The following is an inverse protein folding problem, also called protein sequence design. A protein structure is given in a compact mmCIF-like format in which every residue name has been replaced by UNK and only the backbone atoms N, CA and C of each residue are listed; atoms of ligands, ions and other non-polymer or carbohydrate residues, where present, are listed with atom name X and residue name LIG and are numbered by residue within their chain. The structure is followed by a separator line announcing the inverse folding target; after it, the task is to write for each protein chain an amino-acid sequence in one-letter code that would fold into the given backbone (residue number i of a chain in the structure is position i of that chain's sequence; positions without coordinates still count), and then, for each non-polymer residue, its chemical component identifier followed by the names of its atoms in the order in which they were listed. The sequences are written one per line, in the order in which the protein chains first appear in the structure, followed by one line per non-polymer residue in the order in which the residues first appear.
data_IF_210503555584
#
_entry.id   IF_210503555584
#
_cell.length_a   1.000
_cell.length_b   1.000
_cell.length_c   1.000
_cell.angle_alpha   90.00
_cell.angle_beta   90.00
_cell.angle_gamma   90.00
#
_symmetry.space_group_name_H-M   'P 1'
#
loop_
_entity.id
_entity.type
_entity.pdbx_description
1 polymer ?
#
# COMPACT_ATOMS: atom_id res chain seq x y z
N UNK A 1 19.51 -13.26 22.47
CA UNK A 1 20.07 -11.85 21.92
C UNK A 1 18.78 -11.92 20.84
N UNK A 2 18.36 -10.42 21.29
CA UNK A 2 17.09 -10.00 21.12
C UNK A 2 16.81 -10.05 19.66
N UNK A 3 15.84 -10.46 18.87
CA UNK A 3 15.64 -10.66 17.67
C UNK A 3 14.86 -9.49 17.48
N UNK A 4 15.03 -7.90 18.51
CA UNK A 4 14.66 -6.59 18.31
C UNK A 4 14.76 -6.49 16.98
N UNK A 5 14.90 -6.88 16.48
CA UNK A 5 15.75 -5.90 14.73
C UNK A 5 15.04 -5.26 14.00
N UNK A 6 13.44 -5.97 13.96
CA UNK A 6 12.60 -5.05 12.66
C UNK A 6 11.09 -4.82 13.79
N UNK A 7 11.11 -3.30 13.99
CA UNK A 7 10.21 -2.51 14.41
C UNK A 7 8.45 -2.52 13.08
N UNK A 8 8.76 -3.72 12.77
CA UNK A 8 7.28 -3.93 11.60
C UNK A 8 6.10 -4.27 12.55
N UNK A 9 5.15 -3.71 13.17
CA UNK A 9 4.18 -3.99 13.44
C UNK A 9 3.59 -4.89 12.52
N UNK A 10 3.29 -5.90 13.04
CA UNK A 10 2.55 -7.42 11.78
C UNK A 10 1.13 -7.34 12.18
N UNK A 11 0.23 -7.36 11.67
CA UNK A 11 -1.04 -7.01 11.97
C UNK A 11 -1.99 -8.49 11.47
N UNK A 12 -2.68 -8.99 12.54
CA UNK A 12 -3.06 -9.99 12.55
C UNK A 12 -4.30 -9.45 11.54
N UNK A 13 -4.29 -10.12 10.06
CA UNK A 13 -5.48 -9.76 8.89
C UNK A 13 -6.48 -10.07 9.54
N UNK A 14 -6.88 -10.73 9.88
CA UNK A 14 -8.15 -11.57 10.28
C UNK A 14 -9.11 -10.42 11.51
N UNK A 15 -7.93 -9.81 12.55
CA UNK A 15 -8.69 -8.83 13.18
C UNK A 15 -8.68 -7.96 13.29
N UNK A 16 -8.12 -7.63 12.22
CA UNK A 16 -7.59 -6.28 11.14
C UNK A 16 -9.33 -5.65 10.72
N UNK A 17 -9.55 -6.57 10.03
CA UNK A 17 -11.50 -6.01 9.47
C UNK A 17 -12.57 -6.07 10.23
N UNK A 18 -12.29 -6.84 11.62
CA UNK A 18 -13.35 -6.52 12.63
C UNK A 18 -13.05 -5.40 13.01
N UNK A 19 -11.56 -4.89 13.58
CA UNK A 19 -11.64 -3.58 14.68
C UNK A 19 -11.72 -2.25 13.39
N UNK A 20 -11.36 -2.36 11.98
CA UNK A 20 -11.65 -1.33 10.84
C UNK A 20 -13.26 -1.48 11.14
N UNK A 21 -14.34 -2.08 11.01
CA UNK A 21 -15.77 -2.10 11.03
C UNK A 21 -16.26 -1.83 12.51
N UNK A 22 -15.59 -1.87 13.70
CA UNK A 22 -15.83 -1.65 14.57
C UNK A 22 -15.64 0.14 14.45
N UNK A 23 -14.67 0.48 14.37
CA UNK A 23 -14.14 2.16 14.16
C UNK A 23 -14.81 2.53 13.11
N UNK A 24 -15.17 2.11 12.19
CA UNK A 24 -16.47 2.92 11.11
C UNK A 24 -17.57 2.95 12.14
N UNK A 25 -18.20 1.70 13.15
CA UNK A 25 -19.28 1.50 13.38
C UNK A 25 -19.78 3.33 14.60
N UNK A 26 -18.15 3.41 15.53
CA UNK A 26 -18.36 3.81 16.46
C UNK A 26 -18.27 5.37 16.14
N UNK A 27 -17.85 5.55 15.12
CA UNK A 27 -17.50 7.04 14.19
C UNK A 27 -19.22 7.31 13.69
N UNK A 28 -20.34 6.74 13.62
CA UNK A 28 -21.17 6.44 12.85
C UNK A 28 -21.44 6.81 11.53
N UNK A 29 -20.55 6.18 10.99
CA UNK A 29 -20.16 6.19 9.83
C UNK A 29 -21.44 5.03 9.02
N UNK A 30 -21.70 5.48 7.77
CA UNK A 30 -22.78 4.44 7.05
C UNK A 30 -21.82 3.79 6.14
N UNK A 31 -21.83 2.89 6.26
CA UNK A 31 -20.31 1.88 4.93
C UNK A 31 -21.69 1.40 4.19
N UNK A 32 -21.01 1.26 3.09
CA UNK A 32 -21.47 0.79 2.10
C UNK A 32 -21.03 -0.75 0.99
N UNK A 33 -20.75 -1.91 1.62
CA UNK A 33 -19.80 -2.76 1.01
C UNK A 33 -20.37 -3.34 0.09
N UNK A 34 -20.02 -3.91 -0.96
CA UNK A 34 -20.06 -4.87 -2.30
C UNK A 34 -20.88 -3.99 -2.91
N UNK A 35 -20.60 -2.72 -3.01
CA UNK A 35 -20.89 -1.40 -3.69
C UNK A 35 -19.50 -0.57 -4.57
N UNK A 36 -19.67 -0.87 -5.68
CA UNK A 36 -18.69 -0.18 -6.56
C UNK A 36 -19.17 1.16 -7.23
N UNK A 37 -17.88 2.22 -7.16
CA UNK A 37 -18.32 3.66 -7.51
C UNK A 37 -18.07 3.35 -9.38
N UNK A 38 -18.65 3.93 -9.83
CA UNK A 38 -18.67 3.83 -11.31
C UNK A 38 -18.72 4.81 -12.02
N UNK A 39 -19.18 6.18 -11.51
CA UNK A 39 -19.02 7.28 -11.93
C UNK A 39 -19.44 8.71 -11.10
N UNK A 40 -18.93 9.50 -11.35
CA UNK A 40 -19.17 11.15 -10.75
C UNK A 40 -20.56 11.75 -10.80
N UNK A 41 -20.50 12.33 -10.21
CA UNK A 41 -21.79 13.46 -10.64
C UNK A 41 -20.92 14.90 -10.58
N UNK A 42 -20.78 15.83 -11.63
CA UNK A 42 -20.31 16.79 -12.00
C UNK A 42 -21.25 18.24 -12.58
N UNK A 43 -20.89 19.19 -11.67
CA UNK A 43 -21.83 20.76 -11.66
C UNK A 43 -20.74 21.42 -12.61
N UNK A 44 -20.02 21.54 -13.64
CA UNK A 44 -19.01 22.53 -13.77
C UNK A 44 -17.49 21.76 -13.62
N UNK A 45 -16.58 22.37 -13.11
CA UNK A 45 -15.43 21.60 -12.23
C UNK A 45 -16.13 21.40 -10.97
N UNK A 46 -16.92 20.98 -10.35
CA UNK A 46 -17.56 20.88 -8.88
C UNK A 46 -18.09 19.32 -8.33
N UNK A 47 -17.30 18.42 -7.81
CA UNK A 47 -18.12 17.01 -7.80
C UNK A 47 -19.12 17.30 -6.90
N UNK A 48 -20.32 16.78 -7.22
CA UNK A 48 -21.65 16.68 -6.64
C UNK A 48 -22.09 15.60 -5.86
N UNK A 49 -21.00 14.44 -6.40
CA UNK A 49 -21.32 12.95 -5.30
C UNK A 49 -21.10 12.04 -6.65
N UNK A 50 -21.20 10.71 -6.37
CA UNK A 50 -20.71 9.56 -7.17
C UNK A 50 -22.11 8.80 -7.25
N UNK A 51 -21.60 7.87 -8.61
CA UNK A 51 -22.78 6.85 -8.26
C UNK A 51 -22.14 5.62 -8.41
N UNK A 52 -23.11 5.38 -8.05
CA UNK A 52 -22.40 3.52 -6.95
C UNK A 52 -23.74 2.62 -8.18
N UNK A 53 -23.00 1.33 -7.97
CA UNK A 53 -23.84 0.22 -8.57
C UNK A 53 -23.37 -1.00 -7.37
N UNK A 54 -24.53 -1.53 -7.33
CA UNK A 54 -24.34 -2.49 -6.41
C UNK A 54 -25.76 -3.75 -6.93
N UNK A 55 -25.51 -5.09 -5.90
CA UNK A 55 -26.85 -5.89 -6.06
C UNK A 55 -28.28 -5.26 -6.00
N UNK A 56 -28.35 -4.08 -5.22
CA UNK A 56 -29.65 -3.19 -4.99
C UNK A 56 -29.72 -1.80 -5.96
N UNK A 57 -29.05 -2.08 -7.06
CA UNK A 57 -29.12 -1.35 -8.58
C UNK A 57 -28.32 0.07 -8.60
N UNK A 58 -28.11 0.73 -9.57
CA UNK A 58 -27.55 1.67 -9.41
C UNK A 58 -28.08 2.99 -8.62
N UNK A 59 -27.33 4.24 -7.68
CA UNK A 59 -27.81 4.87 -6.84
C UNK A 59 -26.83 5.91 -7.23
N UNK A 60 -27.65 7.25 -7.14
CA UNK A 60 -26.81 8.35 -6.88
C UNK A 60 -25.95 8.47 -5.66
N UNK A 61 -25.32 9.32 -4.61
CA UNK A 61 -25.49 9.60 -3.52
C UNK A 61 -24.36 10.99 -3.36
N UNK A 62 -25.27 11.81 -3.30
CA UNK A 62 -24.44 13.37 -3.20
C UNK A 62 -23.64 13.48 -1.99
N UNK A 63 -23.34 14.51 -1.86
CA UNK A 63 -22.28 15.20 -0.99
C UNK A 63 -21.56 16.45 -1.04
N UNK A 64 -21.19 17.28 -0.01
CA UNK A 64 -20.97 18.43 0.12
C UNK A 64 -19.07 18.14 -0.13
N UNK A 65 -18.87 16.94 0.07
CA UNK A 65 -17.18 17.04 -0.25
C UNK A 65 -16.83 15.37 -0.52
N UNK A 66 -16.49 15.02 -1.23
CA UNK A 66 -15.90 13.39 -1.67
C UNK A 66 -14.30 13.33 -1.35
N UNK A 67 -14.00 12.45 -1.12
CA UNK A 67 -12.79 11.94 -0.97
C UNK A 67 -12.31 10.88 -1.77
N UNK A 68 -11.61 10.87 -2.58
CA UNK A 68 -11.08 9.68 -3.75
C UNK A 68 -9.67 8.84 -2.61
N UNK A 69 -10.37 7.16 -2.35
CA UNK A 69 -9.69 6.92 -1.32
C UNK A 69 -9.61 5.32 -2.07
N UNK A 70 -9.64 5.68 -3.45
CA UNK A 70 -9.87 4.01 -4.08
C UNK A 70 -8.58 3.55 -4.53
N UNK A 71 -7.21 4.08 -4.27
CA UNK A 71 -5.99 4.12 -4.55
C UNK A 71 -5.91 4.05 -5.86
N UNK A 72 -6.57 4.37 -6.82
CA UNK A 72 -6.20 3.96 -8.42
C UNK A 72 -6.60 5.40 -9.31
N UNK A 73 -6.94 6.63 -8.29
CA UNK A 73 -7.68 8.07 -8.34
C UNK A 73 -9.03 7.50 -9.31
N UNK A 74 -10.10 6.63 -9.41
CA UNK A 74 -10.87 6.27 -10.30
C UNK A 74 -12.10 7.19 -10.04
N UNK A 75 -12.35 8.20 -8.92
CA UNK A 75 -12.99 9.17 -9.02
C UNK A 75 -12.54 10.15 -9.39
N UNK A 76 -11.61 10.29 -8.91
CA UNK A 76 -10.94 11.85 -9.85
C UNK A 76 -10.55 11.99 -11.43
N UNK A 77 -9.83 10.44 -11.74
CA UNK A 77 -9.94 10.28 -13.27
C UNK A 77 -11.08 10.62 -13.82
N UNK A 78 -12.34 9.90 -12.91
CA UNK A 78 -14.17 10.55 -13.67
C UNK A 78 -14.30 11.97 -13.62
N UNK A 79 -13.85 12.61 -12.76
CA UNK A 79 -14.00 13.84 -12.89
C UNK A 79 -13.48 14.91 -13.27
N UNK A 80 -12.29 14.00 -14.04
CA UNK A 80 -11.63 15.25 -15.09
C UNK A 80 -10.33 15.47 -14.96
N UNK A 81 -9.66 15.26 -13.35
CA UNK A 81 -8.35 15.72 -12.87
C UNK A 81 -7.34 14.58 -14.12
N UNK A 82 -6.38 15.56 -13.86
CA UNK A 82 -5.34 15.21 -14.36
C UNK A 82 -4.94 14.32 -13.69
N UNK A 83 -4.13 13.00 -14.77
CA UNK A 83 -3.35 11.90 -13.74
C UNK A 83 -2.39 11.35 -14.59
N UNK A 84 -1.38 11.46 -13.63
CA UNK A 84 -0.40 10.67 -14.73
C UNK A 84 -0.12 9.16 -14.02
N UNK A 85 0.30 8.11 -15.16
CA UNK A 85 0.05 7.05 -14.93
C UNK A 85 1.32 6.30 -15.71
N UNK A 86 1.99 5.62 -15.21
CA UNK A 86 3.98 5.38 -16.67
C UNK A 86 3.05 4.23 -17.41
N UNK A 87 3.92 4.03 -18.76
CA UNK A 87 3.54 2.65 -19.44
C UNK A 87 3.27 1.24 -18.06
N UNK A 88 2.40 0.73 -18.63
CA UNK A 88 2.13 -1.07 -17.36
C UNK A 88 3.92 -1.36 -17.69
N UNK A 89 4.96 -1.62 -18.58
CA UNK A 89 6.00 -2.33 -18.21
C UNK A 89 7.00 -1.33 -17.30
N UNK A 90 6.98 -0.29 -16.44
CA UNK A 90 6.98 0.70 -15.76
C UNK A 90 6.72 0.81 -14.34
N UNK A 91 5.48 0.13 -14.56
CA UNK A 91 4.80 0.17 -13.26
C UNK A 91 5.08 -0.72 -11.82
N UNK A 92 4.80 -0.60 -10.54
CA UNK A 92 5.34 -1.04 -10.04
C UNK A 92 4.65 -2.48 -9.94
N UNK A 93 5.40 -3.75 -9.78
CA UNK A 93 5.04 -4.71 -9.71
C UNK A 93 3.77 -5.36 -8.96
N UNK A 94 2.27 -6.25 -9.55
CA UNK A 94 1.74 -6.33 -8.31
C UNK A 94 2.13 -7.45 -7.99
N UNK A 95 1.39 -7.92 -6.32
CA UNK A 95 1.53 -9.25 -6.04
C UNK A 95 0.70 -10.28 -5.71
N UNK A 96 1.07 -11.46 -5.10
CA UNK A 96 -0.26 -12.22 -4.70
C UNK A 96 0.18 -12.59 -3.63
N UNK A 97 0.00 -12.57 -2.17
CA UNK A 97 -0.19 -12.66 -0.69
C UNK A 97 -0.27 -14.16 -0.41
N UNK A 98 0.45 -15.13 0.21
CA UNK A 98 -0.43 -16.18 0.63
C UNK A 98 0.02 -16.94 1.47
N UNK A 99 -0.84 -17.71 2.35
CA UNK A 99 -0.36 -18.03 3.90
C UNK A 99 -0.49 -19.69 3.92
N UNK A 100 0.45 -20.16 4.67
CA UNK A 100 0.65 -21.77 4.76
C UNK A 100 0.34 -22.17 6.10
N UNK A 101 -0.12 -23.41 6.79
CA UNK A 101 0.05 -23.89 7.61
C UNK A 101 0.86 -25.37 7.76
N UNK A 102 0.66 -25.42 8.74
CA UNK A 102 1.61 -27.53 9.15
C UNK A 102 3.28 -27.14 9.14
N UNK A 103 3.41 -25.67 9.33
CA UNK A 103 4.98 -25.38 9.28
C UNK A 103 5.48 -25.86 10.42
N UNK A 104 6.69 -26.53 10.94
CA UNK A 104 7.44 -26.42 11.69
C UNK A 104 8.42 -25.17 12.05
N UNK A 105 7.72 -24.54 12.91
CA UNK A 105 8.28 -23.12 13.31
C UNK A 105 9.63 -23.20 13.66
N UNK A 106 9.66 -23.72 14.82
CA UNK A 106 10.83 -24.02 15.64
C UNK A 106 12.14 -24.52 14.70
N UNK A 107 12.08 -25.37 13.60
CA UNK A 107 12.78 -25.90 12.31
C UNK A 107 13.49 -24.91 11.52
N UNK A 108 12.51 -24.58 11.36
CA UNK A 108 12.34 -22.83 10.36
C UNK A 108 13.22 -21.73 11.11
N UNK A 109 13.12 -21.51 12.26
CA UNK A 109 13.50 -20.38 12.69
C UNK A 109 15.01 -20.66 13.23
N UNK A 110 15.52 -22.40 13.29
CA UNK A 110 16.81 -22.59 13.40
C UNK A 110 17.79 -21.87 12.37
N UNK A 111 16.86 -22.99 11.43
CA UNK A 111 17.32 -22.40 9.56
C UNK A 111 17.84 -20.73 9.49
N UNK A 112 16.80 -20.54 9.51
CA UNK A 112 17.02 -18.99 9.54
C UNK A 112 17.83 -18.54 10.16
N UNK A 113 18.42 -18.80 11.59
CA UNK A 113 19.37 -18.53 12.06
C UNK A 113 21.13 -18.54 12.12
N UNK A 114 21.01 -19.90 11.18
CA UNK A 114 21.97 -20.34 10.58
C UNK A 114 22.37 -19.82 9.33
N UNK A 115 21.45 -19.08 8.98
CA UNK A 115 21.63 -18.58 7.62
C UNK A 115 21.08 -17.17 7.74
N UNK A 116 21.41 -16.17 8.23
CA UNK A 116 21.15 -15.01 8.34
C UNK A 116 21.29 -13.83 7.26
N UNK A 117 20.46 -12.95 7.54
CA UNK A 117 20.09 -11.60 6.42
C UNK A 117 21.61 -10.86 6.41
N UNK A 118 22.32 -10.71 4.97
CA UNK A 118 23.43 -9.88 4.94
C UNK A 118 23.16 -8.23 5.63
N UNK A 119 21.64 -8.10 5.77
CA UNK A 119 21.76 -6.81 6.23
C UNK A 119 21.65 -6.95 7.69
N UNK A 120 22.98 -6.38 8.07
CA UNK A 120 22.70 -6.44 9.94
C UNK A 120 22.02 -5.09 10.39
N UNK A 121 21.54 -4.00 9.90
CA UNK A 121 20.84 -3.15 10.63
C UNK A 121 20.23 -2.23 9.91
N UNK A 122 19.13 -1.50 10.90
CA UNK A 122 18.72 -0.50 10.04
C UNK A 122 18.73 0.76 10.53
N UNK A 123 20.68 1.04 11.11
CA UNK A 123 21.11 2.24 11.61
C UNK A 123 21.32 3.55 10.91
N UNK A 124 22.25 3.57 11.03
CA UNK A 124 22.73 4.58 10.23
C UNK A 124 22.93 4.90 8.83
N UNK A 125 23.00 3.30 8.33
CA UNK A 125 23.44 3.08 7.35
C UNK A 125 22.04 2.99 6.27
N UNK A 126 20.99 3.16 6.41
CA UNK A 126 19.65 2.44 6.34
C UNK A 126 19.49 3.02 4.61
N UNK A 127 20.15 3.92 4.18
CA UNK A 127 19.88 4.28 2.81
C UNK A 127 20.26 3.65 2.23
N UNK A 128 20.94 2.14 2.30
CA UNK A 128 21.22 1.17 1.09
C UNK A 128 19.51 0.83 0.54
N UNK A 129 19.82 0.35 -0.65
CA UNK A 129 18.75 -0.33 -1.47
C UNK A 129 18.57 -1.80 -0.94
N UNK A 130 17.31 -2.08 -0.63
CA UNK A 130 17.25 -3.17 -0.55
C UNK A 130 17.43 -4.67 -1.82
N UNK A 131 18.79 -5.03 -1.29
CA UNK A 131 19.01 -6.60 -2.36
C UNK A 131 18.76 -7.45 -1.85
N UNK A 132 19.12 -8.54 -2.85
CA UNK A 132 18.55 -9.93 -3.20
C UNK A 132 19.17 -10.43 -1.95
N UNK A 133 20.50 -9.68 -1.06
CA UNK A 133 20.74 -10.20 -0.11
C UNK A 133 20.20 -10.25 0.99
N UNK A 134 19.28 -9.17 1.12
CA UNK A 134 18.40 -9.42 2.44
C UNK A 134 17.44 -10.85 2.72
N UNK A 135 17.42 -11.63 1.68
CA UNK A 135 16.50 -12.42 2.28
C UNK A 135 16.84 -13.92 0.85
N UNK A 136 18.38 -13.75 1.51
CA UNK A 136 18.83 -14.73 0.32
C UNK A 136 18.59 -16.33 0.33
N UNK A 137 18.26 -16.54 2.13
CA UNK A 137 17.78 -18.25 2.45
C UNK A 137 16.11 -18.17 2.10
N UNK A 138 15.26 -17.09 1.88
CA UNK A 138 14.03 -17.26 1.41
C UNK A 138 14.18 -17.39 -0.44
N UNK A 139 15.22 -16.74 -0.77
CA UNK A 139 15.26 -17.24 -2.66
C UNK A 139 15.78 -17.95 -2.71
N UNK A 140 16.37 -19.19 -2.15
CA UNK A 140 16.80 -20.28 -2.34
C UNK A 140 16.54 -21.08 -2.53
N UNK A 141 14.82 -21.77 -2.24
CA UNK A 141 13.98 -22.59 -2.17
C UNK A 141 13.57 -22.34 -4.05
N UNK A 142 12.97 -21.25 -4.58
CA UNK A 142 12.68 -20.78 -5.72
C UNK A 142 13.65 -21.27 -6.77
N UNK A 143 15.06 -20.41 -6.22
CA UNK A 143 16.28 -20.32 -7.28
C UNK A 143 16.50 -22.39 -8.06
N UNK A 144 16.16 -22.81 -6.50
CA UNK A 144 15.88 -24.60 -7.07
C UNK A 144 15.40 -25.23 -7.53
N UNK A 145 14.12 -24.84 -7.08
CA UNK A 145 12.80 -25.14 -8.16
C UNK A 145 13.21 -24.83 -9.25
N UNK A 146 13.29 -23.37 -9.63
CA UNK A 146 13.55 -23.00 -11.62
C UNK A 146 14.42 -23.96 -11.70
N UNK A 147 16.03 -24.04 -10.99
CA UNK A 147 16.73 -24.71 -12.00
C UNK A 147 16.69 -26.56 -12.28
N UNK A 148 15.51 -26.62 -11.39
CA UNK A 148 14.99 -28.36 -11.39
C UNK A 148 13.63 -28.09 -12.64
N UNK A 149 13.62 -26.94 -12.93
CA UNK A 149 12.69 -26.94 -14.07
C UNK A 149 10.83 -27.15 -13.30
N UNK A 150 10.52 -27.20 -12.32
CA UNK A 150 9.72 -26.92 -11.45
C UNK A 150 9.05 -25.95 -11.51
N UNK A 151 9.51 -24.59 -11.91
CA UNK A 151 8.58 -23.29 -11.71
C UNK A 151 9.44 -22.82 -12.97
N UNK A 152 8.09 -22.47 -14.15
CA UNK A 152 9.06 -21.72 -15.45
C UNK A 152 9.95 -20.33 -15.41
N UNK A 153 10.31 -20.19 -16.22
CA UNK A 153 11.27 -19.33 -16.55
C UNK A 153 10.60 -18.15 -17.34
N UNK A 154 10.26 -17.16 -16.21
CA UNK A 154 9.53 -15.84 -16.95
C UNK A 154 9.72 -14.45 -16.18
N UNK A 155 9.24 -13.66 -16.33
CA UNK A 155 9.45 -11.96 -15.63
C UNK A 155 8.82 -11.90 -14.22
N UNK A 156 7.74 -13.01 -14.03
CA UNK A 156 7.64 -12.94 -12.62
C UNK A 156 8.43 -13.23 -11.67
N UNK A 157 8.73 -12.69 -10.42
CA UNK A 157 9.79 -12.91 -9.55
C UNK A 157 9.13 -13.65 -8.51
N UNK A 158 9.78 -14.58 -7.86
CA UNK A 158 9.79 -15.31 -6.86
C UNK A 158 11.03 -14.94 -5.71
N UNK A 159 10.57 -14.36 -4.69
CA UNK A 159 11.62 -13.90 -3.30
C UNK A 159 10.51 -14.07 -2.54
N UNK A 160 11.32 -14.04 -1.13
CA UNK A 160 10.18 -14.81 -0.08
C UNK A 160 10.67 -14.16 0.88
N UNK A 161 10.09 -12.95 1.26
CA UNK A 161 9.38 -12.03 2.67
C UNK A 161 8.88 -12.96 3.64
N UNK A 162 8.94 -13.16 5.00
CA UNK A 162 8.63 -14.04 5.62
C UNK A 162 7.34 -12.79 6.70
N UNK A 163 6.28 -13.44 6.42
CA UNK A 163 5.09 -12.92 7.38
C UNK A 163 5.04 -13.13 8.73
N UNK A 164 3.77 -13.10 9.43
CA UNK A 164 3.73 -13.71 10.57
C UNK A 164 3.80 -15.18 10.85
N UNK A 165 4.12 -15.29 11.65
CA UNK A 165 4.35 -17.00 12.39
C UNK A 165 3.14 -16.98 13.56
N UNK A 166 2.85 -17.82 13.65
CA UNK A 166 1.56 -18.30 14.75
C UNK A 166 2.12 -19.34 15.60
N UNK A 167 1.92 -19.87 16.91
CA UNK A 167 1.84 -20.94 17.69
C UNK A 167 1.31 -21.42 16.99
N UNK A 168 0.36 -21.61 16.14
CA UNK A 168 -0.21 -23.30 15.74
C UNK A 168 0.26 -23.76 14.07
N UNK A 169 1.41 -23.00 13.98
CA UNK A 169 2.43 -23.45 12.66
C UNK A 169 2.19 -23.05 11.16
N UNK A 170 1.69 -21.45 11.18
CA UNK A 170 1.21 -20.39 10.44
C UNK A 170 1.89 -19.65 9.78
N UNK A 171 2.06 -19.62 8.55
CA UNK A 171 2.81 -18.26 8.25
C UNK A 171 1.95 -18.08 7.38
N UNK A 172 1.54 -16.51 7.59
CA UNK A 172 0.50 -16.00 7.10
C UNK A 172 1.45 -14.63 6.57
N UNK A 173 0.95 -13.68 4.87
CA UNK A 173 1.04 -12.76 4.58
C UNK A 173 2.64 -12.71 3.49
N UNK A 174 3.10 -14.55 3.29
CA UNK A 174 4.01 -14.59 2.49
C UNK A 174 4.07 -13.50 1.04
N UNK A 175 4.67 -12.71 0.98
CA UNK A 175 5.10 -11.85 0.30
C UNK A 175 6.43 -12.05 -0.81
N UNK A 176 5.88 -13.00 -1.52
CA UNK A 176 6.82 -13.57 -2.51
C UNK A 176 6.93 -13.38 -4.06
N UNK A 177 5.29 -13.18 -4.44
CA UNK A 177 5.03 -13.85 -5.74
C UNK A 177 4.88 -11.63 -6.25
N UNK A 178 5.73 -11.54 -7.46
CA UNK A 178 5.79 -10.01 -7.70
C UNK A 178 6.00 -10.02 -9.44
N UNK A 179 4.81 -9.65 -9.73
CA UNK A 179 4.34 -9.98 -11.39
C UNK A 179 4.27 -8.69 -11.62
N UNK A 180 5.30 -8.12 -12.74
CA UNK A 180 5.51 -6.60 -13.62
C UNK A 180 4.59 -6.76 -14.66
N UNK A 181 4.36 -5.59 -15.53
CA UNK A 181 3.56 -5.76 -16.27
C UNK A 181 1.83 -5.53 -16.81
N UNK A 182 1.67 -5.47 -15.50
CA UNK A 182 0.00 -5.71 -15.28
C UNK A 182 -0.33 -4.15 -15.02
N UNK A 183 -1.52 -3.57 -15.46
CA UNK A 183 -2.45 -2.82 -15.86
C UNK A 183 -3.23 -2.82 -15.12
N UNK A 184 -3.56 -2.46 -13.67
CA UNK A 184 -4.33 -2.76 -12.38
C UNK A 184 -5.56 -1.32 -12.97
N UNK A 185 -5.41 -1.14 -13.59
CA UNK A 185 -7.09 -0.17 -14.74
C UNK A 185 -7.86 -1.25 -15.39
N UNK A 186 -7.22 -2.17 -16.29
CA UNK A 186 -7.53 -2.71 -16.90
C UNK A 186 -7.50 -4.47 -16.86
N UNK A 187 -9.18 -3.80 -16.46
CA UNK A 187 -10.16 -5.71 -16.26
C UNK A 187 -9.56 -6.69 -16.85
N UNK A 188 -8.92 -7.13 -18.16
CA UNK A 188 -8.21 -8.13 -18.18
C UNK A 188 -6.85 -8.33 -17.98
N UNK A 189 -6.34 -7.59 -18.10
CA UNK A 189 -5.06 -7.66 -17.21
C UNK A 189 -4.70 -8.25 -15.65
N UNK A 190 -5.90 -7.60 -15.10
CA UNK A 190 -6.21 -8.37 -13.86
C UNK A 190 -6.56 -9.21 -13.58
N UNK A 191 -7.95 -9.90 -14.56
CA UNK A 191 -7.80 -11.02 -15.05
C UNK A 191 -6.84 -12.16 -14.58
N UNK A 192 -6.10 -11.77 -15.94
CA UNK A 192 -5.25 -12.77 -16.11
C UNK A 192 -4.15 -12.99 -15.26
N UNK A 193 -3.85 -11.56 -14.28
CA UNK A 193 -2.84 -11.40 -12.77
C UNK A 193 -3.57 -12.43 -12.03
N UNK A 194 -4.92 -12.30 -11.53
CA UNK A 194 -5.46 -13.15 -10.80
C UNK A 194 -5.00 -14.79 -10.95
N UNK A 195 -5.34 -15.20 -11.76
CA UNK A 195 -5.42 -16.47 -12.58
C UNK A 195 -4.16 -16.98 -12.38
N UNK A 196 -2.79 -16.16 -13.21
CA UNK A 196 -1.40 -16.74 -13.09
C UNK A 196 -0.76 -16.62 -11.78
N UNK A 197 -1.43 -15.70 -11.07
CA UNK A 197 -0.86 -15.58 -9.35
C UNK A 197 -1.23 -16.45 -8.82
N UNK A 198 -2.27 -17.12 -8.99
CA UNK A 198 -2.55 -18.30 -8.02
C UNK A 198 -2.06 -19.64 -8.08
N UNK A 199 -1.67 -19.51 -9.62
CA UNK A 199 -0.65 -20.81 -9.92
C UNK A 199 0.50 -20.73 -9.32
N UNK A 200 1.27 -19.43 -9.28
CA UNK A 200 2.36 -19.03 -8.68
C UNK A 200 2.45 -19.26 -7.65
N UNK A 201 1.40 -19.30 -6.81
CA UNK A 201 1.49 -19.56 -5.61
C UNK A 201 1.42 -20.99 -4.91
N UNK A 202 0.89 -22.00 -5.82
CA UNK A 202 0.79 -23.43 -5.78
C UNK A 202 2.53 -23.75 -6.02
N UNK A 203 3.13 -23.05 -7.28
CA UNK A 203 4.73 -23.64 -7.31
C UNK A 203 5.40 -23.30 -6.15
N UNK A 204 5.07 -21.80 -5.51
CA UNK A 204 5.97 -21.74 -4.65
C UNK A 204 5.78 -22.34 -3.61
N UNK A 205 4.51 -22.60 -2.96
CA UNK A 205 4.38 -23.57 -1.96
C UNK A 205 4.88 -24.89 -2.00
N UNK A 206 5.26 -25.50 -3.48
CA UNK A 206 6.22 -26.94 -3.43
C UNK A 206 7.33 -26.60 -3.45
N UNK A 207 7.90 -25.34 -3.60
CA UNK A 207 9.26 -24.99 -3.90
C UNK A 207 9.34 -25.29 -2.52
N UNK A 208 8.69 -24.51 -1.63
CA UNK A 208 8.81 -23.74 -0.02
C UNK A 208 8.94 -25.51 0.38
N UNK A 209 7.88 -26.35 0.80
CA UNK A 209 7.73 -27.70 1.05
C UNK A 209 9.05 -28.65 0.84
N UNK A 210 9.89 -27.91 -0.92
CA UNK A 210 10.86 -29.11 -0.99
C UNK A 210 12.04 -28.70 -0.33
N UNK A 211 12.01 -27.33 -0.43
CA UNK A 211 13.53 -26.58 -0.69
C UNK A 211 13.89 -26.00 0.70
N UNK A 212 12.62 -26.01 1.73
CA UNK A 212 12.94 -25.39 2.89
C UNK A 212 12.43 -25.97 3.95
N UNK A 213 13.63 -26.00 5.41
CA UNK A 213 13.51 -26.62 6.41
C UNK A 213 12.46 -26.32 7.16
N UNK A 214 11.74 -26.84 7.59
CA UNK A 214 10.11 -26.63 8.26
C UNK A 214 9.11 -26.37 7.36
N UNK A 215 9.01 -26.74 6.22
CA UNK A 215 8.08 -26.76 5.44
C UNK A 215 7.96 -27.52 4.67
N UNK A 216 8.37 -29.02 5.13
CA UNK A 216 8.27 -29.95 4.64
C UNK A 216 6.31 -30.26 4.10
N UNK A 217 5.59 -30.25 5.76
CA UNK A 217 4.48 -30.60 5.60
C UNK A 217 3.50 -29.43 5.58
N UNK A 218 4.39 -27.88 4.57
CA UNK A 218 3.25 -26.98 4.55
C UNK A 218 2.15 -27.29 3.43
N UNK A 219 0.88 -26.79 4.02
CA UNK A 219 -0.26 -26.78 2.86
C UNK A 219 -0.48 -25.26 2.99
N UNK A 220 -0.84 -24.94 1.53
CA UNK A 220 -1.37 -23.63 1.12
C UNK A 220 -2.72 -23.34 2.25
N UNK A 221 -3.10 -22.41 2.95
CA UNK A 221 -3.65 -21.74 3.81
C UNK A 221 -4.97 -21.31 3.25
N UNK A 222 -4.47 -19.58 2.85
CA UNK A 222 -5.05 -18.34 2.35
C UNK A 222 -4.00 -18.18 1.02
N UNK A 223 -5.35 -17.24 0.08
CA UNK A 223 -4.41 -16.18 -0.73
C UNK A 223 -5.17 -15.17 -0.14
N UNK A 224 -4.56 -14.05 -0.91
CA UNK A 224 -5.10 -13.03 -1.14
C UNK A 224 -6.12 -12.87 -1.68
N UNK A 225 -7.36 -11.96 -0.85
CA UNK A 225 -8.90 -11.82 -1.52
C UNK A 225 -8.46 -11.41 -3.43
N UNK A 226 -7.57 -10.24 -3.28
CA UNK A 226 -7.41 -9.66 -4.21
C UNK A 226 -6.02 -9.53 -4.60
N UNK A 227 -5.29 -9.04 -5.62
CA UNK A 227 -3.56 -8.50 -6.32
C UNK A 227 -3.48 -7.40 -5.58
N UNK A 228 -2.23 -7.57 -4.55
CA UNK A 228 -1.44 -6.27 -4.06
C UNK A 228 -1.29 -5.39 -5.29
N UNK A 229 -2.11 -4.51 -5.47
CA UNK A 229 -1.94 -3.43 -6.17
C UNK A 229 -0.83 -1.72 -5.58
N UNK A 230 0.46 -2.25 -6.19
CA UNK A 230 1.50 -0.59 -5.75
C UNK A 230 1.02 0.44 -6.36
N UNK A 231 0.66 0.68 -7.73
CA UNK A 231 0.28 1.39 -8.65
C UNK A 231 0.06 1.80 -9.58
N UNK A 232 -1.02 2.57 -9.98
CA UNK A 232 -1.55 2.94 -11.17
C UNK A 232 -1.33 4.41 -11.44
N UNK A 233 -2.63 5.02 -11.64
CA UNK A 233 -2.94 6.39 -11.52
C UNK A 233 -2.47 7.25 -10.45
N UNK A 234 -1.50 8.13 -10.46
CA UNK A 234 -1.64 9.65 -9.64
C UNK A 234 -1.93 10.85 -10.04
N UNK A 235 -2.91 11.45 -8.95
CA UNK A 235 -2.97 12.87 -9.90
C UNK A 235 -2.21 13.70 -9.91
N UNK A 236 -2.41 14.88 -10.52
CA UNK A 236 -1.65 16.43 -10.45
C UNK A 236 -2.12 16.86 -9.72
N UNK A 237 -2.01 17.03 -8.14
CA UNK A 237 -1.99 17.79 -7.61
C UNK A 237 -1.61 19.63 -6.93
N UNK A 238 -1.97 19.95 -6.16
CA UNK A 238 -1.58 21.57 -5.92
C UNK A 238 -0.28 21.20 -5.58
N UNK A 239 0.19 20.51 -5.19
CA UNK A 239 1.79 20.20 -5.10
C UNK A 239 2.13 19.12 -5.82
N UNK A 240 2.85 18.63 -5.72
CA UNK A 240 3.37 17.04 -6.29
C UNK A 240 4.76 16.99 -5.69
N UNK A 241 4.60 15.92 -5.25
CA UNK A 241 5.65 15.44 -4.23
C UNK A 241 6.67 15.18 -4.77
N UNK A 242 7.80 15.16 -4.59
CA UNK A 242 9.11 15.01 -5.63
C UNK A 242 9.91 14.11 -4.60
N UNK A 243 10.81 13.50 -5.45
CA UNK A 243 12.23 12.53 -4.50
C UNK A 243 12.86 13.33 -3.84
N UNK A 244 13.23 14.62 -4.48
CA UNK A 244 14.29 15.32 -3.82
C UNK A 244 13.68 15.72 -2.71
N UNK A 245 12.16 16.06 -1.86
CA UNK A 245 11.21 16.19 -1.24
C UNK A 245 11.77 15.34 0.30
N UNK A 246 11.32 13.75 -0.68
CA UNK A 246 11.41 12.79 0.26
C UNK A 246 12.87 12.75 0.61
N UNK A 247 14.24 12.54 0.30
CA UNK A 247 15.36 12.00 0.59
C UNK A 247 16.19 13.37 1.42
N UNK A 248 15.34 14.66 0.87
CA UNK A 248 16.10 15.93 2.00
C UNK A 248 15.41 16.05 3.10
N UNK A 249 14.27 15.38 3.74
CA UNK A 249 13.69 15.58 4.73
C UNK A 249 12.65 16.92 4.57
N UNK A 250 11.96 17.26 3.41
CA UNK A 250 11.62 18.72 3.29
C UNK A 250 10.44 18.72 4.66
N UNK A 251 10.71 20.12 4.57
CA UNK A 251 9.39 20.44 5.80
C UNK A 251 8.28 21.24 4.99
N UNK A 252 7.42 21.55 5.28
CA UNK A 252 6.09 21.89 4.34
C UNK A 252 5.44 22.93 5.24
N UNK A 253 4.94 24.10 5.27
CA UNK A 253 3.93 24.55 6.05
C UNK A 253 2.81 23.97 6.29
N UNK A 254 2.23 23.40 4.99
CA UNK A 254 1.07 22.40 5.22
C UNK A 254 1.08 20.87 5.51
N UNK A 255 1.94 21.03 6.17
CA UNK A 255 2.07 19.61 6.57
C UNK A 255 0.79 18.86 7.37
N UNK A 256 0.56 17.82 7.21
CA UNK A 256 -0.79 16.99 7.47
C UNK A 256 0.18 15.79 8.23
N UNK A 257 0.80 15.38 8.52
CA UNK A 257 1.76 14.29 9.20
C UNK A 257 3.37 14.31 8.89
N UNK A 258 3.61 13.08 9.21
CA UNK A 258 5.15 12.74 8.65
C UNK A 258 4.85 11.29 8.65
N UNK A 259 6.11 10.81 7.70
CA UNK A 259 6.38 9.48 7.50
C UNK A 259 7.99 9.04 7.34
N UNK A 260 8.29 8.57 7.77
CA UNK A 260 9.89 8.33 7.72
C UNK A 260 10.37 7.97 6.55
N UNK A 261 11.68 8.33 6.49
CA UNK A 261 12.05 8.34 5.00
C UNK A 261 12.12 7.02 4.49
N UNK A 262 11.23 6.11 4.35
CA UNK A 262 11.13 4.56 3.66
C UNK A 262 10.49 4.76 1.96
N UNK A 263 11.39 4.40 1.50
CA UNK A 263 11.00 3.74 0.14
C UNK A 263 11.06 2.70 -0.10
N UNK A 264 10.14 2.20 -1.05
CA UNK A 264 10.17 0.61 -1.28
C UNK A 264 9.81 0.54 -2.77
N UNK A 265 10.67 0.24 -3.56
CA UNK A 265 9.59 0.13 -5.05
C UNK A 265 11.04 -0.45 -5.91
N UNK A 266 10.42 -0.60 -6.99
CA UNK A 266 11.58 -1.32 -8.16
C UNK A 266 12.64 -0.59 -8.36
N UNK A 267 12.73 0.50 -8.16
CA UNK A 267 14.06 1.59 -8.45
C UNK A 267 14.40 1.64 -7.04
N UNK A 268 13.95 1.90 -6.26
CA UNK A 268 14.59 2.72 -5.22
C UNK A 268 14.04 1.72 -3.95
N UNK A 269 15.49 1.25 -3.00
CA UNK A 269 14.92 1.16 -1.27
C UNK A 269 15.70 1.96 -0.48
N UNK A 270 14.79 2.53 0.22
CA UNK A 270 15.30 3.39 1.47
C UNK A 270 15.08 2.85 2.76
N UNK A 271 15.78 2.36 3.35
CA UNK A 271 15.63 1.86 4.47
C UNK A 271 15.36 3.13 5.89
N UNK A 272 14.25 3.09 6.82
CA UNK A 272 14.08 4.41 7.79
C UNK A 272 15.35 4.20 8.57
N UNK A 273 15.70 5.25 8.97
CA UNK A 273 16.83 5.62 10.25
C UNK A 273 16.10 6.13 10.95
N UNK A 274 16.78 6.34 12.79
CA UNK A 274 16.19 6.89 13.62
C UNK A 274 16.28 8.41 13.37
N UNK A 275 15.16 9.19 13.41
CA UNK A 275 15.04 10.89 13.05
C UNK A 275 15.05 11.43 11.82
N UNK A 276 14.93 10.43 10.51
CA UNK A 276 15.21 10.89 9.58
C UNK A 276 13.36 10.92 9.04
N UNK A 277 13.03 11.91 8.57
CA UNK A 277 11.40 11.59 7.97
C UNK A 277 11.04 13.54 7.22
N UNK A 278 10.37 13.03 6.76
CA UNK A 278 10.02 14.21 5.35
C UNK A 278 8.72 14.28 6.22
N UNK A 279 7.88 15.76 5.78
CA UNK A 279 6.51 16.21 6.07
C UNK A 279 5.96 15.70 5.26
N UNK A 280 4.27 15.51 4.93
CA UNK A 280 3.51 15.09 4.03
C UNK A 280 3.20 16.46 3.92
N UNK A 281 2.92 16.71 2.45
CA UNK A 281 1.90 18.06 2.37
C UNK A 281 0.79 18.20 2.51
N UNK A 282 -0.62 19.06 2.68
CA UNK A 282 -1.55 19.08 2.46
C UNK A 282 -2.20 18.94 0.71
N UNK A 283 -0.81 19.97 0.16
CA UNK A 283 -1.21 19.73 -1.17
C UNK A 283 -1.22 18.72 -2.01
N UNK A 284 -0.60 17.78 -1.49
CA UNK A 284 -0.61 16.70 -2.53
C UNK A 284 -1.65 15.40 -2.55
N UNK A 285 -2.79 15.87 -1.57
CA UNK A 285 -4.01 15.55 -1.77
C UNK A 285 -5.49 16.42 -2.53
N UNK A 286 -4.86 17.68 -2.91
CA UNK A 286 -5.62 18.36 -3.62
C UNK A 286 -5.79 18.92 -5.05
N UNK A 287 -6.50 17.93 -6.10
CA UNK A 287 -6.35 17.86 -7.27
C UNK A 287 -6.52 19.20 -8.11
N UNK A 288 -5.91 19.21 -9.10
CA UNK A 288 -5.42 20.53 -10.18
C UNK A 288 -7.35 20.26 -10.81
N UNK A 289 -7.81 21.46 -10.83
CA UNK A 289 -8.85 22.04 -11.96
C UNK A 289 -10.42 21.41 -11.37
N UNK A 290 -10.22 20.19 -10.01
CA UNK A 290 -11.59 19.83 -9.96
C UNK A 290 -11.90 20.23 -8.44
N UNK A 291 -13.08 20.70 -8.14
CA UNK A 291 -13.67 21.43 -6.69
C UNK A 291 -14.24 20.27 -5.76
N UNK A 292 -14.31 20.09 -4.60
CA UNK A 292 -14.91 19.44 -3.91
C UNK A 292 -14.56 17.62 -3.56
N UNK A 293 -13.34 17.32 -4.12
CA UNK A 293 -12.83 16.35 -4.41
C UNK A 293 -11.60 16.49 -3.62
N UNK A 294 -11.21 15.50 -2.51
CA UNK A 294 -9.48 15.23 -1.82
C UNK A 294 -9.24 14.26 -2.29
N UNK A 295 -8.24 13.66 -2.36
CA UNK A 295 -7.49 12.29 -2.81
C UNK A 295 -6.76 11.93 -1.72
N UNK A 296 -6.65 10.26 -1.43
CA UNK A 296 -6.00 10.03 -0.71
C UNK A 296 -5.33 8.78 -0.54
N UNK A 297 -4.16 8.15 -0.16
CA UNK A 297 -4.23 6.61 -0.35
C UNK A 297 -2.41 6.93 -0.98
N UNK A 298 -2.81 5.61 -2.26
CA UNK A 298 -1.62 5.12 -2.95
C UNK A 298 -1.92 6.16 -4.24
N UNK A 299 -2.71 7.14 -4.65
CA UNK A 299 -3.09 7.76 -5.77
C UNK A 299 -2.92 9.56 -5.48
N UNK A 300 -2.28 10.05 -4.41
CA UNK A 300 -1.71 11.00 -4.08
C UNK A 300 -0.88 11.58 -4.96
N UNK A 301 -0.62 12.91 -5.53
CA UNK A 301 0.28 13.68 -5.98
C UNK A 301 1.74 13.54 -5.79
N UNK A 302 2.51 13.09 -6.73
CA UNK A 302 3.76 12.73 -6.56
C UNK A 302 4.62 12.06 -7.59
N UNK A 303 6.05 11.77 -7.68
CA UNK A 303 6.53 11.36 -8.63
C UNK A 303 6.75 9.77 -8.47
N UNK A 304 7.54 9.36 -9.51
CA UNK A 304 7.91 7.76 -9.05
C UNK A 304 8.26 7.24 -7.84
N UNK A 305 9.74 8.56 -7.58
CA UNK A 305 9.89 8.04 -6.73
C UNK A 305 9.68 8.19 -5.03
N UNK A 306 9.21 9.05 -4.82
CA UNK A 306 8.16 9.53 -3.83
C UNK A 306 7.18 9.05 -3.63
N UNK A 307 6.37 8.37 -4.47
CA UNK A 307 4.99 7.54 -4.73
C UNK A 307 5.68 5.89 -4.04
N UNK A 308 7.05 5.99 -3.89
CA UNK A 308 7.61 4.81 -3.51
C UNK A 308 7.18 4.75 -2.02
N UNK A 309 7.38 6.16 -1.56
CA UNK A 309 7.59 5.94 -0.28
C UNK A 309 6.06 6.53 0.46
N UNK A 310 5.06 7.14 -0.39
CA UNK A 310 3.58 7.88 -0.30
C UNK A 310 2.55 6.69 -0.27
N UNK A 311 2.74 5.74 -0.91
CA UNK A 311 2.28 4.43 -1.34
C UNK A 311 1.92 3.31 0.50
N UNK A 312 2.95 3.70 1.20
CA UNK A 312 3.13 2.93 2.19
C UNK A 312 2.08 3.08 2.84
N UNK A 313 1.25 1.57 3.82
CA UNK A 313 0.14 1.50 4.61
C UNK A 313 -0.04 3.02 5.80
N UNK A 314 1.37 3.43 6.31
CA UNK A 314 1.44 4.59 7.19
C UNK A 314 1.05 5.81 6.68
N UNK A 315 1.79 6.06 5.89
CA UNK A 315 1.86 7.58 4.74
C UNK A 315 0.18 7.51 4.20
N UNK A 316 -0.50 6.05 3.91
CA UNK A 316 -1.81 6.34 3.38
C UNK A 316 -2.75 6.59 4.85
N UNK A 317 -2.56 6.23 5.75
CA UNK A 317 -3.42 6.77 7.01
C UNK A 317 -2.95 8.06 7.39
N UNK A 318 -2.18 8.68 7.22
CA UNK A 318 -1.85 10.00 7.44
C UNK A 318 -2.84 10.88 6.13
N UNK A 319 -2.57 10.51 4.92
CA UNK A 319 -3.10 10.92 4.40
C UNK A 319 -4.79 10.89 4.21
N UNK A 320 -5.32 9.97 4.56
CA UNK A 320 -6.82 9.53 4.91
C UNK A 320 -7.00 10.26 6.00
N UNK A 321 -6.45 10.10 7.06
CA UNK A 321 -7.05 11.27 8.16
C UNK A 321 -6.68 12.95 8.39
N UNK A 322 -5.81 13.12 7.63
CA UNK A 322 -5.32 14.31 6.94
C UNK A 322 -7.13 15.16 5.59
N UNK A 323 -7.33 14.50 4.91
CA UNK A 323 -8.27 14.44 4.24
C UNK A 323 -9.74 14.43 5.16
N UNK A 324 -9.96 13.36 5.70
CA UNK A 324 -11.07 13.79 6.72
C UNK A 324 -11.19 15.19 7.69
N UNK A 325 -10.25 15.50 8.25
CA UNK A 325 -9.82 16.49 9.21
C UNK A 325 -10.32 17.46 7.97
N UNK A 326 -9.43 17.97 6.91
CA UNK A 326 -9.96 18.85 6.15
C UNK A 326 -11.31 19.24 5.59
N UNK A 327 -11.84 17.82 5.02
CA UNK A 327 -13.01 18.00 4.26
C UNK A 327 -13.81 18.20 5.32
N UNK A 328 -13.70 17.52 6.82
CA UNK A 328 -14.46 18.41 7.46
C UNK A 328 -14.85 19.37 7.70
N UNK A 329 -13.75 19.79 8.41
CA UNK A 329 -13.23 21.60 8.65
C UNK A 329 -14.82 22.65 6.92
N UNK A 330 -14.28 21.79 5.53
CA UNK A 330 -14.38 22.67 4.61
C UNK A 330 -16.42 22.53 4.76
N UNK A 331 -16.68 21.78 5.14
CA UNK A 331 -18.06 21.41 5.39
C UNK A 331 -18.54 22.70 6.54
N UNK A 332 -17.95 22.62 7.78
CA UNK A 332 -18.42 22.85 8.57
C UNK A 332 -18.05 24.66 8.55
N UNK A 333 -17.04 25.37 7.57
CA UNK A 333 -16.72 26.65 7.73
C UNK A 333 -17.06 27.21 6.34
N UNK A 334 -17.62 26.35 5.43
CA UNK A 334 -18.19 26.25 4.61
C UNK A 334 -17.63 27.18 3.03
N UNK A 335 -16.50 26.40 2.96
CA UNK A 335 -15.09 26.80 2.47
C UNK A 335 -14.70 25.70 1.32
N UNK A 336 -14.23 25.56 0.42
CA UNK A 336 -13.27 24.65 -0.94
C UNK A 336 -12.29 24.37 -0.15
N UNK A 337 -12.27 23.02 -0.22
CA UNK A 337 -10.93 22.27 0.54
C UNK A 337 -10.27 23.09 0.17
N UNK A 338 -9.09 23.73 -1.20
CA UNK A 338 -8.45 24.57 -1.48
C UNK A 338 -8.19 25.53 -0.52
N UNK A 339 -9.29 26.17 0.43
CA UNK A 339 -9.46 27.15 0.96
C UNK A 339 -9.45 27.04 2.71
N UNK A 340 -9.39 25.81 2.96
CA UNK A 340 -9.58 25.64 4.62
C UNK A 340 -8.51 26.11 5.28
N UNK A 341 -8.70 26.61 6.16
CA UNK A 341 -7.24 27.14 7.14
C UNK A 341 -6.26 25.77 7.53
N UNK A 342 -5.22 25.99 7.49
CA UNK A 342 -4.40 24.84 7.47
C UNK A 342 -3.76 24.60 8.87
N UNK A 343 -3.83 26.07 9.34
CA UNK A 343 -3.55 25.85 10.70
C UNK A 343 -4.35 25.02 11.58
N UNK A 344 -5.94 25.38 11.54
CA UNK A 344 -7.22 24.43 11.87
C UNK A 344 -7.44 22.90 11.70
N UNK A 345 -6.83 22.82 10.83
CA UNK A 345 -6.46 21.10 10.10
C UNK A 345 -5.14 20.77 10.90
N UNK A 346 -4.44 21.22 10.95
CA UNK A 346 -3.05 21.08 12.07
C UNK A 346 -2.99 21.11 13.51
N UNK A 347 -4.24 21.95 14.25
CA UNK A 347 -4.90 21.89 15.39
C UNK A 347 -6.05 20.87 15.58
N UNK A 348 -6.38 19.91 14.73
CA UNK A 348 -7.58 19.04 14.82
C UNK A 348 -6.69 18.32 14.93
N UNK A 349 -5.77 17.87 13.83
CA UNK A 349 -4.91 16.52 13.35
C UNK A 349 -4.33 16.34 15.16
N UNK A 350 -3.05 17.56 15.89
CA UNK A 350 -2.95 17.72 16.92
C UNK A 350 -3.42 17.00 17.98
N UNK A 351 -4.85 17.32 18.38
CA UNK A 351 -5.50 16.94 19.30
C UNK A 351 -6.01 15.14 19.04
N UNK A 352 -5.62 14.77 18.04
CA UNK A 352 -5.80 13.27 17.36
C UNK A 352 -4.35 12.47 17.42
N UNK A 353 -3.12 13.17 18.45
CA UNK A 353 -1.90 13.03 18.28
C UNK A 353 -1.03 13.09 17.31
N UNK A 354 -1.34 13.31 16.01
CA UNK A 354 -1.03 13.33 14.51
C UNK A 354 0.60 14.51 14.95
N UNK A 355 1.46 13.60 14.85
CA UNK A 355 2.53 14.91 14.82
C UNK A 355 2.52 15.38 13.38
N UNK A 356 2.92 16.98 13.31
CA UNK A 356 2.63 18.05 12.22
C UNK A 356 3.84 19.12 11.97
N UNK A 357 4.75 18.59 13.12
CA UNK A 357 5.84 19.61 12.53
C UNK A 357 7.01 18.87 13.59
#
# INVERSE_FOLDING_TARGET
PSLSIFLYEVVDTEIFKYIADQMVKDAGIIPLLHCTIVDVIMEGSTVKGVITESKSGRQAILAKQVIDATGDADIAYRAGVPCRMDPKEKLEEVSVNFGCSGVDIDTFLTYTLTNPSSIADWGDDSGEKESDEFSTFLKEPFRKAREAGEIPDTPTRLQSYWGNFTDAGEVTSLNAIHMPGIDATDVHDLTKAEIEGRQYVMWAVEALRKYTPGFEKARLRTIGASLGIRETRKIEGAYNLTEHDVLNQAHFADCIGIXPEFLDGNHIAVMPSTGRYFHVPYGIMLPQKVENLLVAGRCVAGDKISHAATRQMMCCTVTGQGAGVAAALSVKDKVPCRQVNIASVQKELKKQDVRVA
#
